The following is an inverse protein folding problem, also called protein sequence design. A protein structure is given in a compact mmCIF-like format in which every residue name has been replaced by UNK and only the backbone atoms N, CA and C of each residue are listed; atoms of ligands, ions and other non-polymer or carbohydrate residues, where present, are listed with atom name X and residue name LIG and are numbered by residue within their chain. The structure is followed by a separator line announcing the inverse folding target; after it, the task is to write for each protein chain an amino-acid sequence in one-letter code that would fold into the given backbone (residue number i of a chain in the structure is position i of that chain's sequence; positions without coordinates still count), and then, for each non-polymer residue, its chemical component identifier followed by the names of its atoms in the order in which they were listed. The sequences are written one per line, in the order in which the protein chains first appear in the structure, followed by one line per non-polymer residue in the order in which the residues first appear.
data_IF_678394839014
#
_entry.id   IF_678394839014
#
_cell.length_a   1.000
_cell.length_b   1.000
_cell.length_c   1.000
_cell.angle_alpha   90.00
_cell.angle_beta   90.00
_cell.angle_gamma   90.00
#
_symmetry.space_group_name_H-M   'P 1'
#
loop_
_entity.id
_entity.type
_entity.pdbx_description
1 polymer ?
#
# COMPACT_ATOMS: atom_id res chain seq x y z
N UNK A 1 -0.63 -17.03 -4.08
CA UNK A 1 -0.12 -16.26 -3.56
C UNK A 1 1.34 -15.60 -4.23
N UNK A 2 1.50 -14.87 -4.60
CA UNK A 2 3.08 -13.91 -4.73
C UNK A 2 3.90 -13.14 -3.99
N UNK A 3 5.29 -13.95 -3.23
CA UNK A 3 6.09 -13.39 -2.34
C UNK A 3 7.11 -12.56 -3.10
N UNK A 4 7.71 -12.17 -2.37
CA UNK A 4 9.06 -11.18 -2.25
C UNK A 4 9.18 -10.29 -3.41
N UNK A 5 8.10 -9.19 -3.37
CA UNK A 5 8.04 -8.33 -3.92
C UNK A 5 8.56 -7.08 -3.61
N UNK A 6 9.86 -6.76 -4.20
CA UNK A 6 10.84 -5.65 -3.73
C UNK A 6 10.24 -4.35 -4.58
N UNK A 7 9.04 -3.78 -5.39
CA UNK A 7 8.98 -3.00 -5.99
C UNK A 7 7.77 -2.39 -6.41
N UNK A 8 7.25 -1.34 -6.30
CA UNK A 8 5.58 -0.83 -6.70
C UNK A 8 5.55 -1.75 -8.27
N UNK A 9 6.54 -1.18 -9.42
CA UNK A 9 6.54 -2.21 -10.24
C UNK A 9 6.57 -3.18 -10.68
N UNK A 10 6.97 -4.38 -10.23
CA UNK A 10 7.45 -5.49 -9.92
C UNK A 10 5.50 -5.84 -9.75
N UNK A 11 5.15 -5.44 -8.37
CA UNK A 11 3.56 -5.57 -8.08
C UNK A 11 3.25 -5.64 -9.01
N UNK A 12 2.79 -4.40 -9.96
CA UNK A 12 1.98 -4.13 -10.97
C UNK A 12 2.30 -5.30 -12.02
N UNK A 13 3.77 -5.44 -12.58
CA UNK A 13 4.40 -6.69 -13.56
C UNK A 13 3.63 -8.04 -12.91
N UNK A 14 3.93 -8.35 -12.08
CA UNK A 14 3.27 -9.92 -11.71
C UNK A 14 2.31 -10.30 -11.55
N UNK A 15 1.10 -8.98 -10.68
CA UNK A 15 -0.21 -8.90 -11.40
C UNK A 15 -0.69 -9.01 -12.63
N UNK A 16 -0.10 -8.22 -13.31
CA UNK A 16 -0.80 -8.11 -14.92
C UNK A 16 -0.44 -9.30 -15.26
N UNK A 17 1.16 -10.11 -15.00
CA UNK A 17 1.59 -11.67 -15.34
C UNK A 17 0.25 -12.31 -15.13
N UNK A 18 0.10 -12.77 -13.36
CA UNK A 18 -0.30 -14.02 -13.25
C UNK A 18 -2.23 -13.29 -13.41
N UNK A 19 -2.63 -12.49 -13.49
CA UNK A 19 -3.57 -12.44 -13.97
C UNK A 19 -4.04 -12.92 -15.47
N UNK A 20 -2.94 -12.39 -16.60
CA UNK A 20 -3.03 -13.53 -18.14
C UNK A 20 -3.22 -14.94 -17.79
N UNK A 21 -1.80 -15.24 -16.97
CA UNK A 21 -1.63 -16.56 -16.81
C UNK A 21 -2.86 -17.49 -15.82
N UNK A 22 -3.80 -16.75 -15.11
CA UNK A 22 -5.09 -17.30 -14.74
C UNK A 22 -6.27 -17.20 -15.32
N UNK A 23 -6.23 -16.44 -16.35
CA UNK A 23 -7.24 -16.54 -17.36
C UNK A 23 -6.99 -17.42 -18.52
N UNK A 24 -5.78 -17.64 -18.83
CA UNK A 24 -5.94 -18.36 -20.44
C UNK A 24 -5.87 -19.81 -19.19
N UNK A 25 -5.43 -20.19 -17.99
CA UNK A 25 -5.67 -21.95 -17.65
C UNK A 25 -7.00 -22.13 -17.16
N UNK A 26 -7.67 -20.76 -16.91
CA UNK A 26 -9.35 -21.38 -16.59
C UNK A 26 -10.25 -21.17 -18.41
N UNK A 27 -9.38 -20.57 -19.27
CA UNK A 27 -10.12 -20.38 -20.73
C UNK A 27 -9.98 -21.62 -21.25
N UNK A 28 -8.49 -22.24 -21.29
CA UNK A 28 -8.32 -23.58 -21.58
C UNK A 28 -9.47 -24.82 -20.87
N UNK A 29 -9.97 -24.95 -19.70
CA UNK A 29 -10.86 -25.53 -19.31
C UNK A 29 -10.05 -26.12 -18.09
N UNK A 30 -8.99 -25.76 -17.51
CA UNK A 30 -8.67 -26.14 -16.42
C UNK A 30 -9.13 -25.51 -15.28
N UNK A 31 -8.21 -25.90 -14.00
CA UNK A 31 -8.38 -25.26 -12.86
C UNK A 31 -6.95 -24.51 -12.50
N UNK A 32 -7.41 -23.44 -11.18
CA UNK A 32 -6.42 -22.55 -10.69
C UNK A 32 -5.95 -23.86 -9.22
N UNK A 33 -4.60 -24.14 -9.09
CA UNK A 33 -4.27 -24.46 -8.23
C UNK A 33 -3.64 -23.62 -6.88
N UNK A 34 -4.05 -24.10 -5.72
CA UNK A 34 -3.49 -23.12 -4.50
C UNK A 34 -1.91 -23.06 -4.62
N UNK A 35 -1.11 -21.88 -4.71
CA UNK A 35 0.08 -21.93 -5.16
C UNK A 35 0.64 -21.04 -4.43
N UNK A 36 2.08 -21.10 -3.61
CA UNK A 36 2.81 -19.65 -3.81
C UNK A 36 3.95 -19.41 -4.68
N UNK A 37 3.80 -18.86 -5.31
CA UNK A 37 4.93 -17.87 -6.55
C UNK A 37 5.22 -16.98 -6.28
N UNK A 38 6.49 -17.01 -7.10
CA UNK A 38 7.55 -16.11 -6.89
C UNK A 38 7.69 -15.31 -8.03
N UNK A 39 7.44 -13.85 -8.24
CA UNK A 39 8.12 -13.19 -9.60
C UNK A 39 9.54 -13.32 -9.56
N UNK A 40 9.96 -13.13 -10.73
CA UNK A 40 11.34 -13.31 -11.51
C UNK A 40 11.43 -11.70 -12.56
N UNK A 41 11.69 -10.87 -12.15
CA UNK A 41 11.92 -9.25 -12.43
C UNK A 41 12.89 -8.99 -14.07
N UNK A 42 13.65 -10.48 -14.17
CA UNK A 42 14.24 -10.12 -15.24
C UNK A 42 13.89 -11.43 -16.46
N UNK A 43 12.58 -11.93 -16.30
CA UNK A 43 12.23 -12.89 -16.96
C UNK A 43 10.78 -12.14 -17.10
N UNK A 44 10.17 -10.99 -16.40
CA UNK A 44 8.82 -10.76 -16.05
C UNK A 44 8.19 -12.17 -16.13
N UNK A 45 8.06 -13.07 -15.06
CA UNK A 45 7.42 -14.06 -15.01
C UNK A 45 6.96 -14.46 -13.56
N UNK A 46 6.34 -15.48 -13.54
CA UNK A 46 5.66 -16.21 -11.72
C UNK A 46 6.20 -17.35 -12.35
N UNK A 47 7.05 -17.72 -11.59
CA UNK A 47 7.26 -19.43 -10.89
C UNK A 47 6.70 -19.59 -9.80
N UNK A 48 6.37 -20.75 -9.55
CA UNK A 48 5.38 -21.94 -8.39
C UNK A 48 6.73 -22.38 -7.74
N UNK A 49 6.97 -22.22 -6.39
CA UNK A 49 7.71 -22.81 -5.38
C UNK A 49 7.21 -23.68 -4.72
N UNK A 50 6.15 -23.69 -4.38
CA UNK A 50 5.49 -24.59 -3.66
C UNK A 50 3.69 -24.96 -3.73
N UNK A 51 3.13 -25.84 -3.82
CA UNK A 51 1.96 -26.28 -3.74
C UNK A 51 1.66 -25.97 -1.91
N UNK A 52 0.20 -25.50 -2.00
CA UNK A 52 -0.72 -25.59 -0.76
C UNK A 52 -1.54 -26.78 -0.76
N UNK A 53 -0.80 -27.69 -0.42
CA UNK A 53 -2.05 -28.81 -0.46
C UNK A 53 -2.36 -28.85 0.82
N UNK A 54 -1.67 -28.73 2.09
CA UNK A 54 -2.10 -28.28 3.10
C UNK A 54 -2.04 -27.19 3.62
N UNK A 55 -3.45 -25.87 4.04
CA UNK A 55 -3.23 -24.84 5.07
C UNK A 55 -2.34 -24.95 6.30
N UNK A 56 -1.33 -24.27 6.24
CA UNK A 56 -0.72 -24.68 7.86
C UNK A 56 -1.47 -23.96 8.62
N UNK A 57 -1.64 -24.91 9.87
CA UNK A 57 -2.12 -25.02 11.12
C UNK A 57 -1.13 -24.58 12.04
N UNK A 58 -1.24 -23.22 12.30
CA UNK A 58 -0.16 -22.74 12.79
C UNK A 58 -0.61 -22.36 14.30
N UNK A 59 -1.46 -23.64 14.66
CA UNK A 59 -1.86 -23.42 16.26
C UNK A 59 -1.73 -22.26 17.07
N UNK A 60 -2.64 -21.25 16.85
CA UNK A 60 -2.85 -20.06 17.48
C UNK A 60 -3.22 -20.25 18.68
N UNK A 61 -2.34 -19.65 19.68
CA UNK A 61 -2.93 -19.79 20.81
C UNK A 61 -2.24 -18.13 21.56
N UNK A 62 -3.27 -17.49 22.83
CA UNK A 62 -2.01 -16.85 23.52
C UNK A 62 -0.54 -16.85 23.91
N UNK A 63 -0.05 -15.93 23.64
CA UNK A 63 1.54 -16.14 24.27
C UNK A 63 1.41 -16.03 25.64
N UNK A 64 2.06 -17.51 26.13
CA UNK A 64 1.49 -17.32 27.60
C UNK A 64 2.67 -16.27 28.66
N UNK A 65 3.64 -16.02 27.91
CA UNK A 65 4.85 -14.77 28.50
C UNK A 65 4.27 -13.66 28.14
N UNK A 66 3.09 -13.38 27.60
CA UNK A 66 3.29 -12.07 27.26
C UNK A 66 1.50 -11.76 28.18
N UNK A 67 1.76 -10.93 28.76
CA UNK A 67 0.06 -10.01 29.42
C UNK A 67 -0.55 -9.63 28.07
N UNK A 68 -1.86 -9.41 28.00
CA UNK A 68 -2.53 -8.77 26.86
C UNK A 68 -2.27 -7.51 27.38
N UNK A 69 -2.31 -7.17 26.07
CA UNK A 69 -1.47 -5.31 25.80
C UNK A 69 -3.01 -4.63 25.75
N UNK A 70 -3.29 -4.36 27.05
CA UNK A 70 -4.31 -3.15 27.19
C UNK A 70 -4.08 -1.89 26.96
N UNK A 71 -4.85 -1.00 25.97
CA UNK A 71 -4.31 0.31 25.31
C UNK A 71 -5.59 1.00 25.97
N UNK A 72 -4.89 2.20 26.81
CA UNK A 72 -5.96 2.98 27.54
C UNK A 72 -6.09 4.16 26.14
N UNK A 73 -7.80 4.77 26.63
CA UNK A 73 -8.22 5.03 25.85
C UNK A 73 -8.03 6.77 25.75
N UNK A 74 -7.18 7.20 26.97
CA UNK A 74 -6.52 8.82 27.06
C UNK A 74 -5.14 8.50 26.26
N UNK A 75 -4.58 7.47 25.92
CA UNK A 75 -3.61 7.33 25.14
C UNK A 75 -3.81 7.36 23.27
N UNK A 76 -4.83 7.08 23.34
CA UNK A 76 -5.80 6.77 22.32
C UNK A 76 -5.85 8.45 21.78
N UNK A 77 -6.39 9.15 22.60
CA UNK A 77 -6.99 10.78 22.14
C UNK A 77 -5.77 11.72 22.01
N UNK A 78 -4.83 11.27 22.69
CA UNK A 78 -3.33 11.81 22.54
C UNK A 78 -2.55 11.54 21.79
N UNK A 79 -2.50 10.09 21.11
CA UNK A 79 -1.91 10.17 20.02
C UNK A 79 -2.84 10.72 18.99
N UNK A 80 -4.01 10.62 18.93
CA UNK A 80 -5.05 10.83 17.63
C UNK A 80 -4.64 12.69 17.65
N UNK A 81 -4.66 13.66 18.94
CA UNK A 81 -4.42 14.57 18.62
C UNK A 81 -2.76 14.79 18.54
N UNK A 82 -1.99 14.46 18.41
CA UNK A 82 -0.96 14.65 18.06
C UNK A 82 -0.73 14.22 16.42
N UNK A 83 -1.46 12.92 15.46
CA UNK A 83 -1.18 13.33 14.02
C UNK A 83 -1.37 14.65 13.77
N UNK A 84 -0.11 14.67 12.28
CA UNK A 84 -0.27 15.79 11.66
C UNK A 84 -1.62 15.69 10.65
N UNK A 85 -1.92 16.64 10.00
CA UNK A 85 -2.72 16.16 8.41
C UNK A 85 -2.14 15.37 7.56
N UNK A 86 -3.35 14.74 7.38
CA UNK A 86 -2.99 12.85 6.35
C UNK A 86 -2.76 13.47 5.36
N UNK A 87 -2.45 12.74 4.18
CA UNK A 87 -2.09 13.20 2.78
C UNK A 87 -3.46 13.36 1.98
N UNK A 88 -4.55 12.69 2.63
CA UNK A 88 -5.84 13.08 1.33
C UNK A 88 -6.96 14.04 2.09
N UNK A 89 -6.58 14.91 3.38
CA UNK A 89 -6.89 15.83 4.21
C UNK A 89 -6.00 17.19 3.40
N UNK A 90 -4.64 17.15 3.48
CA UNK A 90 -3.90 17.94 2.76
C UNK A 90 -4.33 18.07 1.36
N UNK A 91 -4.50 17.04 0.55
CA UNK A 91 -4.67 17.16 -1.05
C UNK A 91 -5.98 18.08 -1.43
N UNK A 92 -7.19 17.81 -0.24
CA UNK A 92 -8.65 18.46 -0.44
C UNK A 92 -8.01 19.80 0.44
N UNK A 93 -6.81 20.02 1.31
CA UNK A 93 -6.76 21.65 1.78
C UNK A 93 -6.27 22.22 0.51
N UNK A 94 -5.20 21.44 0.23
CA UNK A 94 -4.58 22.16 -1.35
C UNK A 94 -5.81 22.62 -2.54
N UNK A 95 -6.78 21.73 -2.61
CA UNK A 95 -7.26 22.30 -4.47
C UNK A 95 -8.27 23.44 -3.62
N UNK A 96 -8.85 23.20 -2.15
CA UNK A 96 -9.92 24.27 -1.62
C UNK A 96 -9.19 25.77 -1.44
N UNK A 97 -7.77 25.55 -0.76
CA UNK A 97 -7.32 26.62 -0.08
C UNK A 97 -6.35 26.92 -1.10
N UNK A 98 -6.01 26.69 -1.82
CA UNK A 98 -5.21 27.27 -3.46
C UNK A 98 -5.47 27.22 -4.40
N UNK A 99 -6.41 26.23 -4.60
CA UNK A 99 -7.23 26.37 -5.54
C UNK A 99 -6.26 25.57 -6.82
N UNK A 100 -5.73 24.98 -6.35
CA UNK A 100 -4.97 23.73 -6.98
C UNK A 100 -5.59 23.05 -7.51
N UNK A 101 -5.11 22.37 -9.21
CA UNK A 101 -5.74 20.98 -9.54
C UNK A 101 -5.34 19.86 -8.38
N UNK A 102 -6.16 19.06 -8.81
CA UNK A 102 -6.46 17.52 -8.09
C UNK A 102 -5.02 16.23 -8.69
N UNK A 103 -4.20 17.15 -9.48
CA UNK A 103 -3.00 17.01 -9.78
C UNK A 103 -1.75 17.30 -8.98
N UNK A 104 -1.59 18.60 -8.78
CA UNK A 104 -1.10 19.31 -8.40
C UNK A 104 -0.92 19.04 -7.52
N UNK A 105 -1.79 19.04 -6.61
CA UNK A 105 -2.07 18.73 -4.77
C UNK A 105 -2.17 17.35 -4.28
N UNK A 106 -2.53 16.27 -5.54
CA UNK A 106 -1.48 15.24 -5.37
C UNK A 106 -0.69 15.38 -5.28
N UNK A 107 0.58 15.54 -6.52
CA UNK A 107 1.92 15.88 -6.30
C UNK A 107 2.76 16.22 -5.09
N UNK A 108 2.24 17.34 -4.61
CA UNK A 108 2.62 17.93 -3.58
C UNK A 108 2.27 17.49 -2.12
N UNK A 109 1.04 16.93 -2.02
CA UNK A 109 0.75 15.96 -0.52
C UNK A 109 1.37 14.40 -0.42
N UNK A 110 2.34 14.11 -1.70
CA UNK A 110 2.92 12.50 -1.92
C UNK A 110 3.64 12.56 -0.89
N UNK A 111 4.15 13.80 -0.49
CA UNK A 111 5.52 13.66 0.34
C UNK A 111 5.67 15.27 1.57
N UNK A 112 5.73 14.62 2.81
CA UNK A 112 5.23 15.94 3.90
C UNK A 112 6.25 16.56 3.24
N UNK A 113 7.23 16.77 2.97
CA UNK A 113 8.62 17.69 3.61
C UNK A 113 8.21 18.64 2.34
N UNK A 114 8.26 18.40 1.05
CA UNK A 114 7.31 18.74 -0.04
C UNK A 114 6.43 19.69 0.34
N UNK A 115 5.42 18.97 1.01
CA UNK A 115 4.10 19.52 0.97
C UNK A 115 3.84 20.95 1.99
N UNK A 116 5.01 21.07 2.64
CA UNK A 116 5.62 21.62 4.33
C UNK A 116 5.89 22.36 3.47
N UNK A 117 7.30 22.62 2.61
CA UNK A 117 8.12 23.21 1.72
C UNK A 117 7.13 24.48 0.90
N UNK A 118 6.14 23.51 0.07
CA UNK A 118 5.59 24.31 -1.01
C UNK A 118 4.26 25.67 0.11
N UNK A 119 3.88 24.65 1.40
CA UNK A 119 3.02 25.59 2.24
C UNK A 119 3.83 27.63 2.64
N UNK A 120 4.96 27.01 2.80
CA UNK A 120 6.05 28.01 3.68
C UNK A 120 6.35 29.02 2.59
N UNK A 121 6.69 28.46 1.37
CA UNK A 121 6.67 29.85 -0.12
C UNK A 121 5.69 30.18 -0.55
N UNK A 122 4.24 29.17 -0.06
CA UNK A 122 3.37 30.17 -0.91
C UNK A 122 2.64 30.99 -0.58
N UNK A 123 3.20 31.27 1.38
CA UNK A 123 3.19 32.41 2.10
C UNK A 123 3.04 33.90 1.24
N UNK A 124 1.84 34.46 1.22
CA UNK A 124 2.07 35.53 0.48
C UNK A 124 2.08 35.98 -1.30
N UNK A 125 2.25 34.29 -1.58
CA UNK A 125 2.57 34.51 -2.76
C UNK A 125 1.47 33.71 -3.94
N UNK A 126 1.37 33.75 -5.56
CA UNK A 126 0.72 32.87 -6.22
C UNK A 126 1.05 31.38 -5.73
N UNK A 127 0.03 30.69 -5.42
CA UNK A 127 -0.06 29.25 -5.30
C UNK A 127 0.18 28.49 -6.83
N UNK A 128 -0.08 29.11 -7.64
CA UNK A 128 0.08 28.20 -8.97
C UNK A 128 1.87 28.39 -9.61
N UNK A 129 1.92 29.28 -8.92
CA UNK A 129 3.80 29.84 -9.71
C UNK A 129 4.66 29.84 -8.58
#
# INVERSE_FOLDING_TARGET
ELKNMNSFRFIQQAIEYEARRQIEILEDGGKIDQETRLFDPVKVETRSMRSKEDAHDYRYFPDPDLLPLEVEQAWIEEIRASLPELPDEKRARFEADYSLSRYDAGVLSADAEKADFFEEVAKGRDPKL
#
